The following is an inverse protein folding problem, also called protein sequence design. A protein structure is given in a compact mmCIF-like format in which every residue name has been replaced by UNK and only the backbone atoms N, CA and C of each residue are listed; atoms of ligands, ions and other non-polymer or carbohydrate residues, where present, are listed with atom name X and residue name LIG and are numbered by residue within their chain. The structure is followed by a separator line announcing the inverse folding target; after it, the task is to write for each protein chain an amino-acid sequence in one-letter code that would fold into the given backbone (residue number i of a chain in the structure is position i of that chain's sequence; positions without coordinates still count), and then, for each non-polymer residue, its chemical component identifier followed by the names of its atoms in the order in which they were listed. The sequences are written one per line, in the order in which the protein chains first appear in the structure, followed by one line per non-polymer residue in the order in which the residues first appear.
data_IF_739354689411
#
_entry.id   IF_739354689411
#
_cell.length_a   1.000
_cell.length_b   1.000
_cell.length_c   1.000
_cell.angle_alpha   90.00
_cell.angle_beta   90.00
_cell.angle_gamma   90.00
#
_symmetry.space_group_name_H-M   'P 1'
#
loop_
_entity.id
_entity.type
_entity.pdbx_description
1 polymer ?
#
# COMPACT_ATOMS: atom_id res chain seq x y z
N UNK A 1 -11.53 -32.57 20.78
CA UNK A 1 -12.25 -33.15 19.70
C UNK A 1 -13.61 -32.28 19.46
N UNK A 2 -13.91 -31.71 21.00
CA UNK A 2 -15.10 -30.99 21.66
C UNK A 2 -15.20 -29.44 20.63
N UNK A 3 -14.17 -28.69 20.13
CA UNK A 3 -13.97 -27.54 19.97
C UNK A 3 -14.77 -28.12 18.48
N UNK A 4 -14.88 -28.80 17.68
CA UNK A 4 -15.20 -29.27 16.41
C UNK A 4 -16.79 -29.64 16.47
N UNK A 5 -16.88 -30.41 17.59
CA UNK A 5 -18.41 -30.66 18.09
C UNK A 5 -19.12 -29.19 18.13
N UNK A 6 -18.49 -28.48 18.99
CA UNK A 6 -19.43 -27.05 19.45
C UNK A 6 -18.84 -26.45 18.02
N UNK A 7 -18.63 -26.34 16.83
CA UNK A 7 -18.59 -25.57 16.01
C UNK A 7 -17.79 -24.29 15.82
N UNK A 8 -16.98 -24.49 17.13
CA UNK A 8 -15.60 -23.58 17.13
C UNK A 8 -14.04 -23.92 16.26
N UNK A 9 -13.28 -23.09 16.18
CA UNK A 9 -12.42 -23.66 15.73
C UNK A 9 -10.82 -23.97 16.51
N UNK A 10 -10.77 -25.30 16.68
CA UNK A 10 -9.63 -25.76 17.90
C UNK A 10 -8.28 -24.98 18.21
N UNK A 11 -8.09 -24.35 19.12
CA UNK A 11 -7.48 -23.37 19.49
C UNK A 11 -5.78 -23.97 19.10
N UNK A 12 -5.25 -25.11 18.54
CA UNK A 12 -4.30 -25.57 18.11
C UNK A 12 -4.29 -24.93 17.21
N UNK A 13 -5.21 -24.64 16.18
CA UNK A 13 -4.87 -23.89 14.85
C UNK A 13 -4.76 -22.66 14.67
N UNK A 14 -4.60 -21.90 15.57
CA UNK A 14 -4.91 -20.51 15.51
C UNK A 14 -3.43 -19.92 15.88
N UNK A 15 -2.12 -21.02 15.91
CA UNK A 15 -1.02 -20.98 15.94
C UNK A 15 -0.51 -20.45 14.43
N UNK A 16 -1.42 -21.72 13.59
CA UNK A 16 -1.11 -21.32 11.88
C UNK A 16 -2.24 -20.94 11.35
N UNK A 17 -2.89 -20.06 11.92
CA UNK A 17 -3.91 -19.48 11.10
C UNK A 17 -4.50 -18.40 11.43
N UNK A 18 -5.91 -17.96 11.58
CA UNK A 18 -7.07 -17.08 11.98
C UNK A 18 -7.95 -16.89 12.58
N UNK A 19 -8.06 -15.89 13.48
CA UNK A 19 -9.42 -15.83 14.15
C UNK A 19 -10.66 -15.98 13.29
N UNK A 20 -11.63 -16.87 13.55
CA UNK A 20 -12.80 -16.53 12.80
C UNK A 20 -13.83 -17.01 13.83
N UNK A 21 -15.20 -16.93 13.96
CA UNK A 21 -16.42 -16.70 14.68
C UNK A 21 -16.74 -18.09 14.95
N UNK A 22 -16.40 -18.97 13.57
CA UNK A 22 -17.04 -20.29 13.69
C UNK A 22 -16.04 -21.08 12.80
N UNK A 23 -16.35 -22.44 13.18
CA UNK A 23 -15.53 -23.95 12.34
C UNK A 23 -16.04 -23.63 10.37
N UNK A 24 -17.26 -23.11 10.70
CA UNK A 24 -17.78 -23.02 9.26
C UNK A 24 -17.29 -21.63 8.16
N UNK A 25 -16.98 -20.71 8.92
CA UNK A 25 -16.70 -19.31 7.99
C UNK A 25 -15.02 -19.61 8.22
N UNK A 26 -14.24 -20.39 9.65
CA UNK A 26 -12.54 -20.51 9.29
C UNK A 26 -12.70 -21.76 7.99
N UNK A 27 -13.44 -22.78 7.62
CA UNK A 27 -13.25 -23.58 6.83
C UNK A 27 -13.43 -22.39 5.41
N UNK A 28 -14.55 -22.42 5.21
CA UNK A 28 -14.96 -21.44 3.59
C UNK A 28 -13.77 -20.00 3.75
N UNK A 29 -13.38 -19.77 4.67
CA UNK A 29 -11.76 -18.84 3.89
C UNK A 29 -10.62 -19.78 3.95
N UNK A 30 -10.25 -20.71 4.63
CA UNK A 30 -9.27 -21.78 4.41
C UNK A 30 -9.38 -22.29 2.68
N UNK A 31 -11.21 -22.65 2.52
CA UNK A 31 -10.80 -22.86 1.11
C UNK A 31 -10.87 -21.65 -0.02
N UNK A 32 -11.37 -20.62 0.11
CA UNK A 32 -11.33 -19.73 -0.34
C UNK A 32 -9.66 -18.86 -0.58
N UNK A 33 -8.82 -19.28 0.43
CA UNK A 33 -7.66 -19.35 0.26
C UNK A 33 -6.68 -20.11 -0.46
N UNK A 34 -7.21 -21.18 -0.23
CA UNK A 34 -6.27 -22.21 -1.24
C UNK A 34 -6.64 -22.09 -2.56
N UNK A 35 -8.15 -21.75 -2.76
CA UNK A 35 -8.63 -21.58 -4.62
C UNK A 35 -7.53 -20.26 -4.86
N UNK A 36 -7.41 -19.34 -4.08
CA UNK A 36 -6.49 -17.87 -4.66
C UNK A 36 -5.02 -18.59 -4.78
N UNK A 37 -4.53 -19.21 -3.70
CA UNK A 37 -3.14 -19.40 -3.87
C UNK A 37 -2.97 -20.46 -5.01
N UNK A 38 -3.60 -21.62 -5.02
CA UNK A 38 -3.48 -22.61 -6.21
C UNK A 38 -4.04 -22.46 -7.47
N UNK A 39 -4.70 -21.09 -7.66
CA UNK A 39 -4.68 -20.94 -8.90
C UNK A 39 -3.92 -19.99 -9.24
N UNK A 40 -3.32 -19.11 -8.67
CA UNK A 40 -1.88 -18.33 -8.36
C UNK A 40 -0.99 -19.39 -9.19
N UNK A 41 -0.53 -20.28 -8.32
CA UNK A 41 0.44 -20.57 -8.71
C UNK A 41 0.66 -21.69 -9.83
N UNK A 42 -0.60 -22.23 -10.70
CA UNK A 42 -1.17 -22.88 -11.34
C UNK A 42 -1.43 -22.57 -12.99
N UNK A 43 -1.97 -21.37 -13.07
CA UNK A 43 -2.87 -20.73 -13.70
C UNK A 43 -2.48 -19.11 -13.69
N UNK A 44 -1.09 -18.80 -13.03
CA UNK A 44 -0.40 -17.10 -13.20
C UNK A 44 -1.20 -16.52 -11.96
N UNK A 45 -1.14 -15.17 -12.73
CA UNK A 45 -1.55 -14.10 -11.68
C UNK A 45 -2.96 -13.79 -11.96
N UNK A 46 -4.25 -13.59 -10.42
CA UNK A 46 -5.31 -13.30 -11.01
C UNK A 46 -5.43 -12.00 -11.29
N UNK A 47 -6.56 -12.09 -12.00
CA UNK A 47 -7.09 -10.47 -12.15
C UNK A 47 -7.05 -9.68 -11.08
N UNK A 48 -7.45 -9.87 -9.96
CA UNK A 48 -7.13 -8.98 -8.73
C UNK A 48 -6.95 -9.90 -7.55
N UNK A 49 -6.70 -9.64 -6.70
CA UNK A 49 -5.84 -10.28 -5.11
C UNK A 49 -7.23 -9.74 -4.16
N UNK A 50 -7.28 -11.48 -3.60
CA UNK A 50 -8.70 -10.81 -2.04
C UNK A 50 -7.25 -10.63 -1.31
N UNK A 51 -7.68 -9.51 -0.96
CA UNK A 51 -6.36 -8.89 0.02
C UNK A 51 -6.14 -9.50 1.67
N UNK A 52 -7.78 -9.79 1.92
CA UNK A 52 -8.27 -11.04 3.23
C UNK A 52 -7.15 -12.03 3.30
N UNK A 53 -7.55 -12.78 1.99
CA UNK A 53 -6.93 -13.98 1.93
C UNK A 53 -5.14 -14.49 1.95
N UNK A 54 -4.64 -13.41 2.24
CA UNK A 54 -2.81 -13.67 2.42
C UNK A 54 -2.92 -13.35 4.05
N UNK A 55 -2.01 -14.24 4.44
CA UNK A 55 -2.07 -14.48 5.61
C UNK A 55 -1.08 -13.47 6.42
N UNK A 56 0.16 -12.58 5.14
CA UNK A 56 0.46 -11.25 5.69
C UNK A 56 0.14 -10.65 3.97
N UNK A 57 -1.14 -9.60 4.33
CA UNK A 57 -1.38 -8.61 3.20
C UNK A 57 -0.33 -8.04 3.08
N UNK A 58 0.77 -7.30 4.15
CA UNK A 58 1.22 -6.09 4.15
C UNK A 58 2.76 -7.08 3.01
N UNK A 59 3.01 -8.29 3.39
CA UNK A 59 4.08 -9.29 2.17
C UNK A 59 3.85 -8.95 0.71
N UNK A 60 2.79 -8.39 0.44
CA UNK A 60 2.06 -8.59 -1.25
C UNK A 60 2.52 -7.52 -1.73
N UNK A 61 2.17 -5.96 -0.65
CA UNK A 61 2.54 -4.93 -1.03
C UNK A 61 3.83 -4.50 -0.86
N UNK A 62 4.97 -5.33 0.03
CA UNK A 62 6.07 -5.08 -0.11
C UNK A 62 6.59 -5.45 -1.45
N UNK A 63 6.19 -6.87 -1.86
CA UNK A 63 6.41 -7.60 -2.89
C UNK A 63 6.27 -6.74 -4.22
N UNK A 64 5.27 -6.17 -4.16
CA UNK A 64 5.36 -5.02 -4.99
C UNK A 64 6.20 -3.82 -5.25
N UNK A 65 6.32 -2.90 -4.10
CA UNK A 65 7.44 -2.43 -4.33
C UNK A 65 8.88 -3.07 -4.49
N UNK A 66 9.24 -4.14 -3.88
CA UNK A 66 10.57 -4.97 -4.77
C UNK A 66 10.69 -5.01 -6.12
N UNK A 67 9.32 -5.45 -6.67
CA UNK A 67 9.12 -5.48 -8.13
C UNK A 67 9.76 -4.88 -9.08
N UNK A 68 9.14 -3.63 -8.70
CA UNK A 68 9.09 -2.64 -9.21
C UNK A 68 10.40 -1.59 -8.85
N UNK A 69 11.16 -1.80 -8.19
CA UNK A 69 12.37 -1.54 -7.90
C UNK A 69 13.13 -2.38 -8.67
N UNK A 70 12.97 -3.30 -8.91
CA UNK A 70 14.09 -4.41 -9.73
C UNK A 70 13.90 -4.27 -11.18
N UNK A 71 12.73 -3.80 -11.77
CA UNK A 71 12.13 -3.90 -13.20
C UNK A 71 12.59 -2.22 -13.95
N UNK A 72 12.63 -1.26 -12.98
CA UNK A 72 13.67 0.00 -12.94
C UNK A 72 14.83 0.11 -13.02
N UNK A 73 15.48 0.33 -13.94
CA UNK A 73 17.09 0.57 -13.76
C UNK A 73 17.35 2.09 -13.13
N UNK A 74 18.08 2.01 -11.72
CA UNK A 74 18.15 3.18 -10.99
C UNK A 74 16.77 3.64 -9.64
N UNK A 75 16.22 2.38 -9.68
CA UNK A 75 14.98 2.99 -8.88
C UNK A 75 15.60 2.31 -7.30
N UNK A 76 16.16 2.83 -6.46
CA UNK A 76 15.84 2.36 -4.75
C UNK A 76 15.04 2.26 -4.06
N UNK A 77 14.66 0.87 -3.50
CA UNK A 77 13.51 0.78 -2.85
C UNK A 77 13.09 1.56 -1.89
N UNK A 78 13.92 2.21 -1.45
CA UNK A 78 13.56 3.37 -0.24
C UNK A 78 12.68 4.45 -1.10
N UNK A 79 12.62 4.73 -2.17
CA UNK A 79 11.96 6.10 -2.81
C UNK A 79 10.96 5.36 -3.98
N UNK A 80 10.49 4.45 -3.73
CA UNK A 80 9.21 3.43 -4.62
C UNK A 80 8.55 3.32 -3.14
N UNK A 81 7.25 4.61 -3.41
CA UNK A 81 6.03 4.31 -2.91
C UNK A 81 5.19 3.96 -3.36
N UNK A 82 4.20 3.41 -2.74
CA UNK A 82 2.63 3.08 -3.01
C UNK A 82 1.33 4.24 -3.44
N UNK A 83 1.12 4.19 -4.31
CA UNK A 83 -0.07 5.08 -4.66
C UNK A 83 -1.25 3.98 -5.26
N UNK A 84 -2.76 4.86 -4.96
CA UNK A 84 -4.21 4.10 -4.67
C UNK A 84 -4.63 4.66 -5.35
N UNK A 85 -5.62 4.13 -5.94
CA UNK A 85 -6.77 4.30 -6.72
C UNK A 85 -7.78 3.56 -6.44
N UNK A 86 -9.02 3.86 -5.68
CA UNK A 86 -9.84 3.20 -6.08
C UNK A 86 -11.01 3.18 -6.70
N UNK A 87 -11.06 1.85 -7.80
CA UNK A 87 -11.83 1.82 -8.82
C UNK A 87 -13.77 2.19 -9.00
N UNK A 88 -14.21 1.74 -10.26
CA UNK A 88 -15.66 1.85 -10.06
C UNK A 88 -16.25 0.53 -10.11
N UNK A 89 -15.16 -0.72 -10.05
CA UNK A 89 -15.76 -2.21 -11.00
C UNK A 89 -15.23 -2.59 -9.29
N UNK A 90 -16.43 -3.81 -9.57
CA UNK A 90 -16.51 -4.69 -8.69
C UNK A 90 -15.46 -5.77 -9.37
N UNK A 91 -14.35 -7.25 -8.73
CA UNK A 91 -14.03 -8.22 -8.49
C UNK A 91 -14.54 -8.75 -9.89
N UNK A 92 -15.41 -9.12 -10.05
CA UNK A 92 -15.99 -9.77 -11.19
C UNK A 92 -15.91 -8.39 -12.50
N UNK A 93 -15.84 -7.58 -12.50
CA UNK A 93 -15.20 -7.15 -13.37
C UNK A 93 -14.17 -6.16 -13.80
N UNK A 94 -13.02 -6.57 -12.90
CA UNK A 94 -11.97 -6.40 -13.02
C UNK A 94 -11.34 -6.63 -14.29
N UNK A 95 -10.29 -5.65 -15.22
CA UNK A 95 -9.68 -6.36 -16.17
C UNK A 95 -8.74 -7.23 -16.06
N UNK A 96 -8.46 -8.14 -16.73
CA UNK A 96 -7.59 -9.33 -17.24
C UNK A 96 -6.10 -8.57 -17.19
N UNK A 97 -4.97 -8.81 -16.64
CA UNK A 97 -3.77 -8.24 -16.32
C UNK A 97 -3.25 -8.58 -17.77
N UNK A 98 -3.44 -9.10 -18.35
CA UNK A 98 -2.90 -9.57 -19.57
C UNK A 98 -3.68 -8.91 -20.59
N UNK A 99 -4.68 -8.19 -20.20
CA UNK A 99 -5.34 -6.98 -21.42
C UNK A 99 -4.74 -5.46 -21.47
N UNK A 100 -3.98 -5.01 -20.67
CA UNK A 100 -3.49 -4.02 -20.71
C UNK A 100 -3.46 -2.75 -19.75
N UNK A 101 -3.24 -3.51 -18.51
CA UNK A 101 -3.12 -3.30 -17.34
C UNK A 101 -1.69 -2.48 -17.42
N UNK A 102 -0.61 -1.10 -16.68
CA UNK A 102 0.80 -1.21 -16.20
C UNK A 102 1.27 -2.14 -16.00
N UNK A 103 2.48 -2.25 -15.92
CA UNK A 103 3.15 -3.14 -15.74
C UNK A 103 3.34 -3.52 -14.05
N UNK A 104 3.05 -2.49 -13.68
CA UNK A 104 3.15 -2.51 -12.44
C UNK A 104 2.20 -1.99 -11.38
N UNK A 105 0.58 -2.17 -11.52
CA UNK A 105 -0.31 -2.73 -11.11
C UNK A 105 -0.65 -3.75 -10.82
N UNK A 106 -1.29 -3.95 -9.47
CA UNK A 106 -2.16 -4.88 -8.99
C UNK A 106 -2.98 -4.17 -8.53
N UNK A 107 -4.51 -5.31 -8.87
CA UNK A 107 -5.33 -4.94 -8.27
C UNK A 107 -5.82 -5.56 -6.77
N UNK A 108 -6.61 -5.02 -6.12
CA UNK A 108 -7.45 -5.56 -4.67
C UNK A 108 -8.72 -5.44 -4.60
N UNK A 109 -8.85 -6.89 -3.97
CA UNK A 109 -10.38 -6.48 -3.63
C UNK A 109 -10.88 -7.57 -2.12
N UNK A 110 -11.71 -7.10 -1.04
CA UNK A 110 -12.29 -7.77 -0.21
C UNK A 110 -12.37 -6.93 1.13
N UNK A 111 -12.25 -5.60 0.48
CA UNK A 111 -12.19 -4.25 1.92
C UNK A 111 -13.28 -4.05 2.26
N UNK A 112 -13.22 -3.65 3.18
CA UNK A 112 -14.83 -3.01 3.82
C UNK A 112 -14.19 -1.22 4.35
N UNK A 113 -15.18 -0.60 4.49
CA UNK A 113 -15.05 0.93 5.26
C UNK A 113 -15.52 0.45 6.01
N UNK A 114 -15.65 1.17 7.46
CA UNK A 114 -16.37 1.31 8.52
C UNK A 114 -16.21 3.04 9.09
N UNK A 115 -17.43 3.21 9.27
CA UNK A 115 -18.26 4.49 10.53
C UNK A 115 -18.46 5.27 8.77
N UNK A 116 -18.12 4.92 7.47
CA UNK A 116 -18.14 5.65 6.31
C UNK A 116 -18.84 5.08 5.21
N UNK A 117 -19.23 5.50 3.98
CA UNK A 117 -19.73 4.52 2.85
C UNK A 117 -18.68 5.32 1.27
N UNK A 118 -18.26 4.10 0.89
CA UNK A 118 -17.60 4.73 -0.42
C UNK A 118 -18.92 5.16 -1.58
N UNK A 119 -18.62 6.38 -1.98
CA UNK A 119 -19.65 6.88 -3.34
C UNK A 119 -18.70 6.21 -4.73
N UNK A 120 -19.35 5.34 -5.25
CA UNK A 120 -18.65 4.86 -6.57
C UNK A 120 -18.96 5.93 -7.66
N UNK A 121 -19.83 6.93 -7.79
CA UNK A 121 -19.91 7.94 -9.25
C UNK A 121 -18.97 9.03 -8.59
N UNK A 122 -18.94 9.45 -7.24
CA UNK A 122 -17.73 10.50 -6.86
C UNK A 122 -16.56 9.91 -6.70
N UNK A 123 -16.14 8.73 -6.61
CA UNK A 123 -14.96 8.30 -6.43
C UNK A 123 -14.55 8.48 -4.72
N UNK A 124 -15.32 8.61 -3.54
CA UNK A 124 -14.83 9.38 -2.75
C UNK A 124 -15.11 8.97 -1.40
N UNK A 125 -15.37 9.30 -0.28
CA UNK A 125 -15.59 8.42 1.38
C UNK A 125 -16.51 9.84 1.12
N UNK A 126 -17.95 9.11 1.41
CA UNK A 126 -19.35 9.53 2.11
C UNK A 126 -19.53 9.64 3.26
N UNK A 127 -20.85 10.03 3.92
CA UNK A 127 -21.03 9.43 4.85
C UNK A 127 -22.25 8.35 5.18
N UNK A 128 -22.10 7.34 6.07
CA UNK A 128 -22.41 6.28 6.26
C UNK A 128 -23.53 6.45 5.80
N UNK A 129 -24.55 5.46 5.14
CA UNK A 129 -25.85 4.98 5.21
C UNK A 129 -26.41 4.85 6.23
N UNK A 130 -27.19 5.24 6.65
CA UNK A 130 -28.41 5.02 7.85
C UNK A 130 -28.25 3.40 8.06
N UNK A 131 -27.98 3.17 9.77
CA UNK A 131 -28.16 1.46 10.21
C UNK A 131 -27.03 0.58 9.60
N UNK A 132 -25.70 1.41 8.71
CA UNK A 132 -25.00 0.33 7.62
C UNK A 132 -23.65 0.97 8.92
N UNK A 133 -22.92 -0.41 9.33
CA UNK A 133 -21.23 0.05 9.64
C UNK A 133 -20.63 -0.05 8.69
N UNK A 134 -20.55 -0.98 8.43
CA UNK A 134 -19.63 -1.73 6.85
C UNK A 134 -20.50 -1.08 5.49
N UNK A 135 -19.47 -1.07 4.73
CA UNK A 135 -19.74 -1.05 3.41
C UNK A 135 -18.52 -1.28 2.80
N UNK A 136 -19.06 -1.92 1.59
CA UNK A 136 -18.17 -2.83 0.97
C UNK A 136 -17.11 -2.07 -0.31
N UNK A 137 -16.03 -2.02 0.16
CA UNK A 137 -15.07 -1.23 -1.10
C UNK A 137 -14.95 -1.70 -2.47
N UNK A 138 -15.32 -1.12 -3.67
CA UNK A 138 -14.71 -1.36 -4.65
C UNK A 138 -12.75 -2.15 -4.64
N UNK A 139 -12.88 -2.40 -6.02
CA UNK A 139 -11.61 -3.30 -6.28
C UNK A 139 -10.96 -2.13 -5.99
N UNK A 140 -9.37 -2.08 -5.97
CA UNK A 140 -8.49 -0.90 -5.55
C UNK A 140 -7.37 -1.30 -6.34
N UNK A 141 -6.60 -0.30 -7.14
CA UNK A 141 -5.74 -0.34 -7.86
C UNK A 141 -4.53 0.15 -6.93
N UNK A 142 -3.53 -0.61 -6.43
CA UNK A 142 -2.24 -0.09 -6.46
C UNK A 142 -1.16 -0.70 -6.90
N UNK A 143 -0.31 0.51 -7.42
CA UNK A 143 0.94 0.84 -7.85
C UNK A 143 1.91 1.47 -7.65
N UNK A 144 2.82 1.01 -7.81
CA UNK A 144 4.13 1.63 -7.62
C UNK A 144 4.55 3.27 -7.62
N UNK A 145 5.10 3.94 -7.51
CA UNK A 145 5.51 5.18 -8.28
C UNK A 145 6.96 5.62 -7.17
N UNK A 146 7.72 5.88 -8.00
CA UNK A 146 9.20 6.95 -7.72
C UNK A 146 9.06 8.18 -7.10
N UNK A 147 9.33 8.38 -6.01
CA UNK A 147 9.09 9.66 -5.19
C UNK A 147 9.97 10.54 -5.66
N UNK A 148 10.82 10.21 -5.98
CA UNK A 148 12.59 10.92 -6.71
C UNK A 148 11.84 11.54 -7.68
N UNK A 149 11.82 12.91 -8.23
CA UNK A 149 11.86 13.56 -9.58
C UNK A 149 13.38 13.04 -10.44
N UNK A 150 13.38 13.06 -11.70
CA UNK A 150 14.20 12.92 -12.72
C UNK A 150 15.81 13.95 -11.96
N UNK A 151 15.53 14.83 -12.15
CA UNK A 151 16.23 15.87 -11.49
C UNK A 151 17.46 15.26 -10.23
N UNK A 152 16.64 15.10 -9.04
CA UNK A 152 17.13 14.40 -7.90
C UNK A 152 17.32 13.28 -8.23
N UNK A 153 17.18 12.18 -8.64
CA UNK A 153 17.31 10.92 -9.30
C UNK A 153 19.00 11.38 -10.24
N UNK A 154 19.17 12.12 -10.71
CA UNK A 154 20.37 12.24 -11.28
C UNK A 154 21.47 12.74 -10.48
N UNK A 155 21.07 13.72 -9.35
CA UNK A 155 21.94 14.55 -8.52
C UNK A 155 22.46 13.72 -7.63
N UNK A 156 21.66 12.31 -7.17
CA UNK A 156 22.21 11.06 -6.31
C UNK A 156 23.10 10.31 -6.87
N UNK A 157 23.04 10.41 -8.38
CA UNK A 157 23.58 9.06 -9.10
C UNK A 157 24.90 9.62 -9.38
N UNK A 158 24.71 11.40 -9.25
CA UNK A 158 26.25 12.02 -9.60
C UNK A 158 26.98 11.77 -8.07
N UNK A 159 26.31 12.22 -6.64
CA UNK A 159 26.92 11.96 -5.18
C UNK A 159 27.57 10.78 -5.11
N UNK A 160 27.08 9.98 -5.43
CA UNK A 160 26.92 8.47 -5.65
C UNK A 160 28.62 8.08 -6.24
N UNK A 161 28.48 8.65 -7.35
CA UNK A 161 29.71 8.08 -8.21
C UNK A 161 30.82 9.40 -7.69
N UNK A 162 30.69 10.22 -7.22
CA UNK A 162 31.80 11.06 -6.30
C UNK A 162 32.07 10.16 -5.22
N UNK A 163 31.02 9.93 -4.21
CA UNK A 163 31.45 9.18 -2.97
C UNK A 163 32.30 7.71 -3.48
N UNK A 164 31.85 7.13 -4.61
CA UNK A 164 32.64 5.80 -4.83
C UNK A 164 34.08 6.00 -5.23
N UNK A 165 34.42 7.26 -6.29
CA UNK A 165 35.39 7.70 -6.57
C UNK A 165 36.29 7.84 -5.69
N UNK A 166 35.88 8.97 -4.64
CA UNK A 166 36.66 9.13 -3.33
C UNK A 166 37.19 7.88 -2.56
N UNK A 167 35.72 6.70 -2.25
CA UNK A 167 36.05 5.51 -1.56
C UNK A 167 37.44 5.31 -2.32
N UNK A 168 37.16 4.93 -3.94
CA UNK A 168 38.57 4.08 -4.58
C UNK A 168 40.24 4.78 -4.79
N UNK A 169 40.08 6.22 -4.72
CA UNK A 169 40.97 6.84 -4.18
C UNK A 169 41.97 6.59 -2.64
N UNK A 170 40.67 6.84 -1.88
CA UNK A 170 41.55 6.12 -0.55
C UNK A 170 41.38 4.92 -0.21
N UNK A 171 41.11 4.22 -1.18
CA UNK A 171 41.41 2.60 -1.04
C UNK A 171 42.94 2.76 -1.88
N UNK A 172 42.71 3.44 -3.34
CA UNK A 172 44.50 3.13 -3.43
C UNK A 172 46.06 4.02 -2.66
N UNK A 173 45.36 4.70 -1.26
CA UNK A 173 46.10 5.86 -0.88
C UNK A 173 46.38 5.23 0.45
N UNK A 174 46.91 3.67 0.70
CA UNK A 174 47.70 3.21 2.32
C UNK A 174 48.89 3.61 1.88
N UNK A 175 48.99 4.99 0.78
CA UNK A 175 50.73 5.80 1.09
C UNK A 175 50.87 7.85 1.09
N UNK A 176 51.23 8.30 2.13
CA UNK A 176 51.52 9.85 1.73
C UNK A 176 50.38 10.63 1.85
N UNK A 177 50.86 11.80 3.31
CA UNK A 177 50.25 12.84 3.39
C UNK A 177 50.70 13.98 2.67
N UNK A 178 50.43 14.97 2.11
CA UNK A 178 50.16 16.28 2.40
C UNK A 178 49.38 17.33 1.65
N UNK A 179 48.97 18.31 2.67
CA UNK A 179 48.55 19.75 3.04
C UNK A 179 47.67 20.54 1.77
N UNK A 180 46.97 21.41 2.17
CA UNK A 180 46.56 22.42 1.41
C UNK A 180 45.21 23.17 1.88
N UNK A 181 45.29 24.50 2.70
CA UNK A 181 44.31 25.30 2.59
C UNK A 181 43.73 26.05 1.77
N UNK A 182 42.24 26.67 1.91
CA UNK A 182 41.69 27.84 1.98
C UNK A 182 40.18 27.86 0.55
N UNK A 183 39.70 28.51 1.46
CA UNK A 183 38.11 29.58 1.40
C UNK A 183 37.36 29.32 0.04
N UNK A 184 35.93 29.70 0.00
CA UNK A 184 35.47 30.74 -0.49
C UNK A 184 34.17 30.57 -0.79
N UNK A 185 33.47 31.39 -0.26
CA UNK A 185 31.77 31.50 -0.70
C UNK A 185 30.99 31.94 -1.90
N UNK A 186 29.95 31.54 -2.11
CA UNK A 186 28.68 31.87 -2.51
C UNK A 186 27.63 31.82 -2.30
N UNK A 187 26.68 33.30 -2.12
CA UNK A 187 25.70 32.72 -2.07
C UNK A 187 24.83 32.88 -3.36
N UNK A 188 23.94 32.20 -3.72
CA UNK A 188 22.89 32.38 -4.34
C UNK A 188 21.46 31.86 -3.95
N UNK A 189 20.52 33.68 -4.32
CA UNK A 189 19.25 33.36 -3.98
C UNK A 189 18.45 33.10 -4.97
N UNK A 190 17.70 32.11 -4.74
CA UNK A 190 16.51 31.11 -5.74
C UNK A 190 15.14 31.50 -5.08
N UNK A 191 14.14 32.05 -5.98
CA UNK A 191 13.40 32.65 -5.19
C UNK A 191 12.44 31.26 -5.44
N UNK A 192 11.95 30.71 -4.33
CA UNK A 192 10.49 29.64 -4.23
C UNK A 192 9.37 30.49 -4.41
N UNK A 193 8.32 30.20 -5.09
CA UNK A 193 7.30 30.62 -5.66
C UNK A 193 6.22 30.75 -4.28
N UNK A 194 5.65 31.77 -4.44
CA UNK A 194 4.76 32.01 -2.95
C UNK A 194 3.35 31.34 -2.94
N UNK A 195 3.01 30.61 -1.91
CA UNK A 195 2.19 29.45 -1.82
C UNK A 195 0.19 30.05 -2.22
N UNK A 196 0.42 30.91 -3.12
CA UNK A 196 -0.79 31.37 -3.19
C UNK A 196 -1.95 31.22 -4.80
N UNK A 197 -0.90 30.89 -5.78
CA UNK A 197 -1.04 30.26 -7.05
C UNK A 197 -1.22 28.62 -7.32
N UNK A 198 -2.05 27.85 -6.69
CA UNK A 198 -2.26 26.39 -6.51
C UNK A 198 -2.85 26.22 -5.96
N UNK A 199 -3.93 26.82 -5.54
CA UNK A 199 -5.47 26.41 -4.87
C UNK A 199 -6.25 26.08 -6.07
N UNK A 200 -5.82 24.98 -7.16
CA UNK A 200 -6.93 24.30 -8.23
C UNK A 200 -7.34 22.79 -7.60
N UNK A 201 -8.27 23.43 -6.73
CA UNK A 201 -9.54 22.27 -6.00
C UNK A 201 -8.57 20.99 -6.05
N UNK A 202 -7.83 20.75 -5.10
CA UNK A 202 -6.94 19.53 -4.69
C UNK A 202 -8.03 18.59 -3.32
N UNK A 203 -8.73 17.53 -4.62
CA UNK A 203 -9.65 16.71 -3.69
C UNK A 203 -8.91 16.46 -2.31
N UNK A 204 -9.58 16.73 -1.17
CA UNK A 204 -9.15 16.04 0.14
C UNK A 204 -8.88 14.77 0.25
N UNK A 205 -7.47 14.32 0.82
CA UNK A 205 -7.35 12.93 0.30
C UNK A 205 -7.01 12.45 2.25
N UNK A 206 -7.76 11.12 2.36
CA UNK A 206 -7.74 11.03 3.67
C UNK A 206 -6.57 9.57 3.71
N UNK A 207 -5.80 9.86 4.49
CA UNK A 207 -4.68 8.35 5.24
C UNK A 207 -6.14 7.91 6.00
N UNK A 208 -6.52 6.58 5.07
CA UNK A 208 -7.04 5.61 6.09
C UNK A 208 -6.59 4.24 6.34
N UNK A 209 -6.50 3.83 7.97
CA UNK A 209 -5.72 3.27 8.44
C UNK A 209 -6.48 1.03 8.12
N UNK A 210 -6.00 0.73 7.53
CA UNK A 210 -6.52 -1.07 7.59
C UNK A 210 -6.08 -2.03 8.09
N UNK A 211 -7.10 -2.36 8.58
CA UNK A 211 -7.47 -3.59 9.61
C UNK A 211 -7.46 -4.86 9.07
N UNK A 212 -6.58 -5.81 9.92
CA UNK A 212 -7.63 -7.52 9.55
C UNK A 212 -8.67 -8.03 10.06
N UNK A 213 -9.19 -6.93 11.30
CA UNK A 213 -10.21 -7.35 12.10
C UNK A 213 -10.77 -5.97 12.60
N UNK A 214 -11.71 -5.51 12.73
CA UNK A 214 -12.79 -4.54 13.38
C UNK A 214 -12.19 -4.30 14.57
N UNK A 215 -11.83 -5.19 15.60
CA UNK A 215 -11.01 -4.67 16.93
C UNK A 215 -10.03 -4.24 15.93
N UNK A 216 -9.75 -2.65 16.32
CA UNK A 216 -8.81 -1.63 15.91
C UNK A 216 -7.50 -1.80 16.91
N UNK A 217 -6.11 -3.11 16.66
CA UNK A 217 -5.18 -3.27 17.46
C UNK A 217 -3.79 -3.33 16.90
N UNK A 218 -2.77 -2.88 17.71
CA UNK A 218 -1.49 -2.83 16.96
C UNK A 218 -1.28 -4.17 15.79
N UNK A 219 -1.70 -5.55 16.42
CA UNK A 219 -1.62 -6.72 16.29
C UNK A 219 -2.20 -6.73 14.27
N UNK A 220 -3.51 -6.39 14.77
CA UNK A 220 -4.28 -6.29 13.02
C UNK A 220 -4.20 -5.39 12.28
N UNK A 221 -3.66 -3.86 12.52
CA UNK A 221 -2.67 -3.16 11.93
C UNK A 221 -2.07 -3.68 10.20
N UNK A 222 -2.22 -3.15 9.32
CA UNK A 222 -1.80 -3.59 8.05
C UNK A 222 -0.96 -2.13 7.56
N UNK A 223 -1.51 -1.29 6.70
CA UNK A 223 -0.89 -0.31 6.63
C UNK A 223 -2.21 0.75 6.12
N UNK A 224 -1.93 2.15 5.96
CA UNK A 224 -2.42 2.81 5.42
C UNK A 224 -2.72 3.08 4.05
N UNK A 225 -3.72 3.66 3.32
CA UNK A 225 -4.86 3.88 2.22
C UNK A 225 -4.61 5.45 1.73
N UNK A 226 -3.98 6.19 1.12
CA UNK A 226 -4.09 7.84 1.05
C UNK A 226 -5.50 7.65 0.24
N UNK A 227 -7.11 7.90 -0.05
CA UNK A 227 -8.29 7.60 -0.90
C UNK A 227 -9.01 9.17 -0.84
N UNK A 228 -10.05 9.63 -1.56
CA UNK A 228 -10.46 10.97 -1.74
C UNK A 228 -11.79 10.39 -0.82
N UNK A 229 -12.20 12.35 -0.13
CA UNK A 229 -12.95 11.73 0.65
C UNK A 229 -13.91 13.64 0.48
N UNK A 230 -14.99 13.00 0.54
CA UNK A 230 -16.14 14.48 0.65
C UNK A 230 -16.06 15.30 1.65
N UNK A 231 -15.45 15.45 2.92
CA UNK A 231 -15.18 16.49 3.86
C UNK A 231 -13.39 16.39 4.42
N UNK A 232 -13.24 17.13 5.12
CA UNK A 232 -11.78 17.34 5.30
C UNK A 232 -10.96 16.22 6.12
N UNK A 233 -9.84 15.54 6.47
CA UNK A 233 -9.26 14.41 6.81
C UNK A 233 -10.24 14.64 8.28
N UNK A 234 -9.83 15.20 8.87
CA UNK A 234 -10.21 15.55 10.35
C UNK A 234 -11.41 15.10 10.85
N UNK A 235 -12.40 15.52 10.01
CA UNK A 235 -13.55 15.24 10.33
C UNK A 235 -14.15 13.56 10.10
N UNK A 236 -13.39 12.90 9.44
CA UNK A 236 -13.16 11.27 8.87
C UNK A 236 -12.35 10.87 10.03
N UNK A 237 -11.19 11.50 10.47
CA UNK A 237 -10.41 10.39 11.73
C UNK A 237 -11.23 10.92 12.71
N UNK A 238 -12.24 11.70 13.53
CA UNK A 238 -12.68 12.00 14.15
C UNK A 238 -13.93 10.70 14.32
N UNK A 239 -14.70 10.19 13.18
CA UNK A 239 -15.60 9.40 12.71
C UNK A 239 -14.47 8.25 12.76
N UNK A 240 -13.53 7.89 12.88
CA UNK A 240 -12.80 6.81 13.12
C UNK A 240 -13.31 5.69 11.74
N UNK A 241 -13.12 6.53 10.34
CA UNK A 241 -12.92 5.83 9.20
C UNK A 241 -11.82 5.09 9.55
N UNK A 242 -12.01 3.68 8.72
CA UNK A 242 -11.01 2.57 8.62
C UNK A 242 -11.50 1.38 7.49
N UNK A 243 -10.42 1.08 6.96
CA UNK A 243 -10.76 -0.05 6.27
C UNK A 243 -10.63 -1.37 6.76
N UNK A 244 -11.48 -2.75 6.83
CA UNK A 244 -11.36 -3.65 7.14
C UNK A 244 -11.40 -5.00 6.40
N UNK A 245 -9.99 -5.71 6.81
CA UNK A 245 -10.15 -7.31 5.92
C UNK A 245 -11.76 -8.20 5.95
N UNK A 246 -12.16 -7.93 7.33
CA UNK A 246 -12.64 -8.68 7.87
C UNK A 246 -13.64 -8.12 9.09
N UNK A 247 -15.22 -8.12 8.34
CA UNK A 247 -16.33 -7.72 9.43
C UNK A 247 -16.78 -8.61 10.55
N UNK A 248 -16.40 -9.71 10.50
CA UNK A 248 -17.34 -10.81 11.15
C UNK A 248 -16.51 -11.21 12.50
#
# INVERSE_FOLDING_TARGET
MDSIYFAKVPPIWHRASWDSTTLGFWFKELTDRNHQLSNWLYTGQPKSFWFPGFFNPLGLLTALRQEASRSHIGWSLEFVSLDVTVTRFSHEDAPDVATGGPKENIYIHGLFIQAASWDKRGGRIVEARPKQLFDVMPVISVTAKYDLTLEELRQQHQLTAEQNAILSSQKNNSALIKYGSIRSSGLSTDRSPSPQEMYGLAEDRLSVPIYKKVQRTSHHFITKFKIPCSKTADHWKMRGVALLCDVH
#
